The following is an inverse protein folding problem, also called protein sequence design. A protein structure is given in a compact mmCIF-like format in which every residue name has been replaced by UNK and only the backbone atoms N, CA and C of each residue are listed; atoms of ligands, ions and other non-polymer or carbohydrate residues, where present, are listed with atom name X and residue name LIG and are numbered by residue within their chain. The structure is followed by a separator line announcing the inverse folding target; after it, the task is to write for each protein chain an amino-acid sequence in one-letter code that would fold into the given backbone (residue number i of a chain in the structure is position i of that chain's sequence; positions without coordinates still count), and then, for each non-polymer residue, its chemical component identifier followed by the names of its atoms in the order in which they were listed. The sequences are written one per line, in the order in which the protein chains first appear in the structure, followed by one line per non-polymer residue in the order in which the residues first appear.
data_IF_919231014962
#
_entry.id   IF_919231014962
#
_cell.length_a   1.000
_cell.length_b   1.000
_cell.length_c   1.000
_cell.angle_alpha   90.00
_cell.angle_beta   90.00
_cell.angle_gamma   90.00
#
_symmetry.space_group_name_H-M   'P 1'
#
loop_
_entity.id
_entity.type
_entity.pdbx_description
1 polymer ?
#
# COMPACT_ATOMS: atom_id res chain seq x y z
N UNK A 1 -16.63 -21.78 17.52
CA UNK A 1 -16.24 -21.67 16.23
C UNK A 1 -15.37 -20.56 16.70
N UNK A 2 -14.10 -19.98 15.75
CA UNK A 2 -13.04 -19.01 15.36
C UNK A 2 -13.09 -18.11 14.07
N UNK A 3 -12.71 -16.84 14.44
CA UNK A 3 -12.88 -16.08 13.09
C UNK A 3 -11.48 -15.33 12.53
N UNK A 4 -11.27 -16.01 11.47
CA UNK A 4 -9.92 -14.71 11.05
C UNK A 4 -10.43 -14.34 9.94
N UNK A 5 -9.70 -12.89 9.42
CA UNK A 5 -9.63 -11.54 8.69
C UNK A 5 -8.78 -11.64 8.06
N UNK A 6 -8.89 -11.10 6.81
CA UNK A 6 -8.13 -10.49 5.91
C UNK A 6 -7.65 -9.36 5.89
N UNK A 7 -6.32 -8.95 5.58
CA UNK A 7 -6.06 -7.99 5.83
C UNK A 7 -4.52 -7.22 4.82
N UNK A 8 -5.34 -6.15 3.86
CA UNK A 8 -4.04 -5.94 3.27
C UNK A 8 -3.38 -4.91 3.32
N UNK A 9 -1.96 -4.23 3.17
CA UNK A 9 -1.14 -3.66 4.04
C UNK A 9 -1.89 -1.86 3.15
N UNK A 10 -2.09 -1.75 1.84
CA UNK A 10 -2.33 -0.78 0.55
C UNK A 10 -3.99 -0.03 0.97
N UNK A 11 -3.72 1.06 1.37
CA UNK A 11 -4.63 1.76 1.98
C UNK A 11 -4.93 2.92 0.79
N UNK A 12 -6.39 2.94 0.48
CA UNK A 12 -7.06 3.93 -0.68
C UNK A 12 -6.50 5.55 -0.20
N UNK A 13 -6.47 6.13 -0.98
CA UNK A 13 -6.49 7.72 -0.72
C UNK A 13 -7.58 8.65 -1.45
N UNK A 14 -7.99 7.87 -2.34
CA UNK A 14 -9.04 8.64 -3.34
C UNK A 14 -10.59 8.48 -2.38
N UNK A 15 -10.61 7.95 -1.57
CA UNK A 15 -12.05 7.79 -0.96
C UNK A 15 -12.50 9.16 -1.16
N UNK A 16 -13.87 9.45 -1.02
CA UNK A 16 -14.33 10.86 -0.99
C UNK A 16 -15.47 11.00 0.67
N UNK A 17 -15.59 9.78 0.85
CA UNK A 17 -16.49 9.87 2.62
C UNK A 17 -15.26 9.97 3.56
N UNK A 18 -15.62 10.54 4.79
CA UNK A 18 -14.53 10.31 6.06
C UNK A 18 -14.16 8.92 5.97
N UNK A 19 -12.72 8.93 5.86
CA UNK A 19 -11.64 7.35 5.58
C UNK A 19 -10.48 7.28 7.16
N UNK A 20 -11.28 7.01 7.89
CA UNK A 20 -9.81 7.09 9.12
C UNK A 20 -8.47 6.86 8.85
N UNK A 21 -8.44 5.61 7.99
CA UNK A 21 -7.37 4.86 8.17
C UNK A 21 -6.39 5.41 7.18
N UNK A 22 -6.99 6.02 6.09
CA UNK A 22 -5.72 6.98 5.17
C UNK A 22 -5.63 8.01 6.24
N UNK A 23 -6.58 9.14 6.88
CA UNK A 23 -6.51 10.31 6.86
C UNK A 23 -5.39 10.64 8.35
N UNK A 24 -5.73 9.25 8.98
CA UNK A 24 -5.06 9.73 10.40
C UNK A 24 -3.83 8.80 9.72
N UNK A 25 -3.39 7.95 8.85
CA UNK A 25 -2.32 7.33 8.69
C UNK A 25 -1.23 8.73 7.77
N UNK A 26 -2.00 9.60 6.89
CA UNK A 26 -1.15 10.85 6.95
C UNK A 26 -1.00 11.78 7.98
N UNK A 27 -1.79 11.53 9.11
CA UNK A 27 -1.78 12.76 10.14
C UNK A 27 -0.36 12.17 10.49
N UNK A 28 -0.52 10.82 10.92
CA UNK A 28 1.07 10.06 11.34
C UNK A 28 2.12 9.96 10.87
N UNK A 29 2.19 10.41 9.48
CA UNK A 29 3.58 10.22 8.76
C UNK A 29 3.63 8.70 8.40
N UNK A 30 2.73 8.14 8.22
CA UNK A 30 3.02 6.63 8.10
C UNK A 30 3.56 6.17 6.53
N UNK A 31 3.09 6.66 5.95
CA UNK A 31 2.77 6.08 4.40
C UNK A 31 4.36 6.56 3.76
N UNK A 32 4.92 4.76 2.99
CA UNK A 32 6.14 5.46 2.07
C UNK A 32 6.16 6.46 0.99
N UNK A 33 7.16 7.37 0.93
CA UNK A 33 7.10 8.61 -0.13
C UNK A 33 8.48 8.20 -0.74
N UNK A 34 8.43 9.38 -1.90
CA UNK A 34 9.59 9.66 -2.25
C UNK A 34 10.55 10.64 -1.68
N UNK A 35 12.03 10.08 -2.22
CA UNK A 35 13.24 11.10 -1.27
C UNK A 35 13.02 12.41 -0.84
N UNK A 36 13.52 13.09 -0.20
CA UNK A 36 13.99 14.32 -0.52
C UNK A 36 12.09 15.29 -0.67
N UNK A 37 11.76 14.56 0.73
CA UNK A 37 9.84 15.33 0.85
C UNK A 37 9.49 15.60 -0.24
N UNK A 38 9.39 14.31 -1.05
CA UNK A 38 8.35 13.68 -2.09
C UNK A 38 6.82 13.43 -1.67
N UNK A 39 6.13 13.44 -2.74
CA UNK A 39 4.38 13.08 -2.47
C UNK A 39 4.78 11.16 -2.22
N UNK A 40 3.87 10.55 -1.61
CA UNK A 40 3.15 9.51 -1.45
C UNK A 40 3.57 8.67 -2.78
N UNK A 41 4.46 7.97 -2.33
CA UNK A 41 4.01 6.54 -3.57
C UNK A 41 3.13 5.92 -3.90
N UNK A 42 2.30 6.50 -4.81
CA UNK A 42 0.57 5.52 -5.26
C UNK A 42 1.06 4.64 -5.83
N UNK A 43 0.36 3.41 -5.60
CA UNK A 43 0.23 2.04 -6.06
C UNK A 43 -1.03 2.04 -6.54
N UNK A 44 -1.66 0.81 -7.54
CA UNK A 44 -2.80 -0.13 -6.99
C UNK A 44 -3.44 -0.87 -6.89
N UNK A 45 -4.44 -1.39 -5.66
CA UNK A 45 -4.30 -2.85 -5.37
C UNK A 45 -5.40 -3.11 -5.78
N UNK A 46 -6.82 -3.57 -4.84
CA UNK A 46 -7.93 -4.31 -5.05
C UNK A 46 -8.89 -2.80 -4.81
N UNK A 47 -8.48 -1.80 -3.65
CA UNK A 47 -9.63 -0.65 -3.42
C UNK A 47 -9.84 0.15 -5.04
N UNK A 48 -11.24 -0.05 -5.16
CA UNK A 48 -11.78 0.85 -6.30
C UNK A 48 -12.25 2.33 -6.20
N UNK A 49 -12.58 3.10 -6.75
CA UNK A 49 -12.69 4.42 -7.06
C UNK A 49 -14.29 4.80 -5.98
N UNK A 50 -13.97 5.85 -5.23
CA UNK A 50 -15.56 5.73 -4.75
C UNK A 50 -16.52 6.20 -6.44
N UNK A 51 -17.69 6.20 -5.98
CA UNK A 51 -19.02 6.48 -7.49
C UNK A 51 -18.66 5.29 -8.80
N UNK A 52 -17.65 4.50 -8.89
CA UNK A 52 -17.92 3.81 -9.84
C UNK A 52 -18.47 2.73 -10.29
N UNK A 53 -18.96 2.38 -11.49
CA UNK A 53 -19.58 0.70 -11.82
C UNK A 53 -18.80 0.15 -12.52
N UNK A 54 -17.91 -1.27 -11.41
CA UNK A 54 -17.09 -2.08 -12.29
C UNK A 54 -18.02 -2.93 -13.57
N UNK A 55 -17.29 -2.85 -14.43
CA UNK A 55 -17.72 -4.07 -15.40
C UNK A 55 -16.86 -4.94 -15.47
N UNK A 56 -17.22 -6.11 -14.91
CA UNK A 56 -16.51 -7.25 -14.34
C UNK A 56 -15.86 -7.67 -15.85
N UNK A 57 -16.78 -7.97 -17.26
CA UNK A 57 -16.28 -8.36 -18.82
C UNK A 57 -14.89 -7.81 -19.03
N UNK A 58 -14.72 -6.31 -18.48
CA UNK A 58 -13.32 -6.17 -19.55
C UNK A 58 -11.91 -6.86 -18.78
N UNK A 59 -11.06 -6.10 -19.88
CA UNK A 59 -10.27 -6.90 -19.71
C UNK A 59 -9.21 -6.81 -18.18
N UNK A 60 -8.14 -7.31 -17.34
CA UNK A 60 -7.85 -6.98 -16.51
C UNK A 60 -7.10 -6.05 -16.44
N UNK A 61 -5.99 -5.10 -17.47
CA UNK A 61 -5.27 -3.98 -17.52
C UNK A 61 -6.03 -3.12 -17.25
N UNK A 62 -7.42 -3.07 -18.13
CA UNK A 62 -8.76 -2.10 -17.98
C UNK A 62 -9.31 -1.40 -16.80
N UNK A 63 -9.93 -2.83 -16.18
CA UNK A 63 -9.52 -2.76 -14.80
C UNK A 63 -9.18 -2.20 -13.82
N UNK A 64 -7.44 -2.63 -13.91
CA UNK A 64 -7.00 -1.92 -12.89
C UNK A 64 -6.43 -0.05 -13.42
N UNK A 65 -6.74 0.09 -14.69
CA UNK A 65 -6.63 1.22 -14.85
C UNK A 65 -7.68 2.07 -14.73
N UNK A 66 -9.12 1.80 -14.76
CA UNK A 66 -10.54 2.53 -14.80
C UNK A 66 -11.14 2.50 -13.29
N UNK A 67 -10.79 1.59 -12.89
CA UNK A 67 -11.52 0.89 -11.47
C UNK A 67 -10.64 1.17 -10.28
N UNK A 68 -9.91 0.95 -10.53
CA UNK A 68 -8.86 0.52 -9.30
C UNK A 68 -8.36 1.87 -8.67
N UNK A 69 -8.38 2.45 -7.41
CA UNK A 69 -8.11 3.65 -6.58
C UNK A 69 -6.68 3.74 -6.12
N UNK A 70 -6.33 4.92 -6.26
CA UNK A 70 -4.29 5.19 -5.94
C UNK A 70 -4.09 4.57 -4.28
N UNK A 71 -3.92 3.95 -4.11
CA UNK A 71 -3.42 3.24 -2.52
C UNK A 71 -1.79 3.49 -2.14
N UNK A 72 -1.64 4.30 -1.03
CA UNK A 72 -0.42 4.25 -0.20
C UNK A 72 0.00 3.02 0.45
N UNK A 73 1.42 2.60 0.70
CA UNK A 73 1.81 1.55 1.16
C UNK A 73 2.47 1.84 2.67
N UNK A 74 2.00 1.46 3.89
CA UNK A 74 2.72 1.96 5.08
C UNK A 74 3.89 1.56 5.17
N UNK A 75 4.54 1.82 5.80
CA UNK A 75 6.16 1.79 6.06
C UNK A 75 6.31 1.31 7.43
N UNK A 76 5.99 0.04 7.38
CA UNK A 76 5.97 -0.73 8.60
C UNK A 76 6.87 -0.84 9.83
N UNK A 77 8.33 -0.57 9.24
CA UNK A 77 9.59 0.05 9.81
C UNK A 77 9.08 1.17 11.29
N UNK A 78 8.42 2.09 10.71
CA UNK A 78 8.30 3.13 11.75
C UNK A 78 7.38 3.12 12.92
N UNK A 79 7.69 3.53 14.28
CA UNK A 79 6.91 3.31 15.60
C UNK A 79 5.73 3.88 15.13
N UNK A 80 5.78 4.82 14.51
CA UNK A 80 3.86 5.62 13.95
C UNK A 80 3.07 4.62 13.49
N UNK A 81 3.75 3.89 12.38
CA UNK A 81 3.08 2.82 11.72
C UNK A 81 2.33 1.82 12.54
N UNK A 82 3.35 1.39 13.61
CA UNK A 82 2.85 0.48 14.40
C UNK A 82 1.52 0.52 15.06
N UNK A 83 1.84 1.97 15.73
CA UNK A 83 0.50 2.50 16.18
C UNK A 83 -0.34 3.20 15.81
N UNK A 84 -0.29 3.51 14.59
CA UNK A 84 -1.30 3.74 13.71
C UNK A 84 -2.28 2.23 13.36
N UNK A 85 -1.49 1.36 12.70
CA UNK A 85 -2.04 -0.04 12.21
C UNK A 85 -2.82 -0.83 13.47
N UNK A 86 -1.78 -0.77 14.57
CA UNK A 86 -2.93 -1.06 16.00
C UNK A 86 -3.92 -0.81 16.78
N UNK A 87 -3.82 0.80 16.17
CA UNK A 87 -5.09 1.51 16.27
C UNK A 87 -6.55 1.52 14.78
N UNK A 88 -6.44 1.30 13.63
CA UNK A 88 -7.10 0.59 12.86
C UNK A 88 -7.48 -0.76 13.64
N UNK A 89 -6.72 -1.77 13.41
CA UNK A 89 -6.98 -3.43 13.95
C UNK A 89 -7.60 -2.87 15.35
N UNK A 90 -7.83 -2.47 16.13
CA UNK A 90 -8.21 -1.68 17.68
C UNK A 90 -9.90 -1.79 17.25
N UNK A 91 -9.96 -0.66 16.35
CA UNK A 91 -11.39 -0.15 16.25
C UNK A 91 -12.09 -0.75 15.42
N UNK A 92 -11.26 -2.00 14.38
CA UNK A 92 -12.15 -2.48 13.62
C UNK A 92 -12.91 -3.98 14.84
N UNK A 93 -12.15 -4.64 15.61
CA UNK A 93 -12.13 -5.55 16.68
C UNK A 93 -13.58 -4.57 17.64
N UNK A 94 -13.13 -3.50 18.35
CA UNK A 94 -14.22 -2.63 18.73
C UNK A 94 -14.48 -1.48 18.75
N UNK A 95 -15.36 -1.56 17.50
CA UNK A 95 -15.79 -0.22 16.70
C UNK A 95 -16.72 1.01 17.88
N UNK A 96 -16.04 1.97 18.40
CA UNK A 96 -16.10 2.99 19.50
C UNK A 96 -17.68 4.12 19.12
N UNK A 97 -17.64 4.24 17.85
CA UNK A 97 -18.68 4.60 16.87
C UNK A 97 -19.65 4.35 16.47
N UNK A 98 -20.12 2.88 15.96
CA UNK A 98 -21.23 1.86 16.01
C UNK A 98 -20.82 0.77 16.75
N UNK A 99 -20.75 0.28 17.86
CA UNK A 99 -20.47 -0.89 18.58
C UNK A 99 -21.16 -2.36 17.59
N UNK A 100 -22.11 -1.97 17.29
CA UNK A 100 -22.90 -2.92 16.59
C UNK A 100 -21.99 -3.48 15.41
N UNK A 101 -21.14 -3.16 15.01
CA UNK A 101 -20.63 -3.53 13.32
C UNK A 101 -19.06 -3.85 14.21
N UNK A 102 -18.61 -3.74 15.08
CA UNK A 102 -17.45 -4.73 15.57
C UNK A 102 -16.99 -6.09 15.20
N UNK A 103 -15.99 -6.32 14.67
CA UNK A 103 -15.89 -7.37 13.86
C UNK A 103 -15.02 -8.28 15.32
N UNK A 104 -15.65 -9.23 15.86
CA UNK A 104 -14.59 -10.06 16.71
C UNK A 104 -13.95 -11.18 16.40
N UNK A 105 -12.97 -10.89 15.78
CA UNK A 105 -12.14 -11.87 15.40
C UNK A 105 -10.83 -12.62 16.48
N UNK A 106 -10.42 -13.91 15.92
CA UNK A 106 -9.56 -14.37 16.68
C UNK A 106 -8.43 -14.50 16.27
N UNK A 107 -8.05 -13.86 14.89
CA UNK A 107 -6.95 -14.06 13.93
C UNK A 107 -6.90 -13.23 13.01
N UNK A 108 -5.76 -12.60 12.22
CA UNK A 108 -5.26 -11.67 10.92
C UNK A 108 -4.55 -12.66 10.42
N UNK A 109 -5.32 -12.23 8.88
CA UNK A 109 -4.35 -12.83 7.91
C UNK A 109 -3.98 -11.57 7.16
N UNK A 110 -2.83 -11.38 7.47
CA UNK A 110 -1.64 -10.72 6.05
C UNK A 110 -1.51 -11.24 4.81
N UNK A 111 -2.24 -9.67 3.71
CA UNK A 111 -1.91 -10.74 2.42
C UNK A 111 -1.20 -9.46 1.72
N UNK A 112 -0.93 -10.17 0.37
CA UNK A 112 -0.63 -8.68 -0.58
C UNK A 112 0.38 -8.09 -0.27
N UNK A 113 1.37 -8.32 0.25
CA UNK A 113 2.54 -7.61 1.29
C UNK A 113 4.20 -8.06 1.34
N UNK A 114 4.34 -8.20 -0.28
CA UNK A 114 5.30 -8.66 -0.79
C UNK A 114 6.02 -7.38 -0.74
N UNK A 115 5.78 -5.68 -1.07
CA UNK A 115 4.38 -5.56 -1.38
C UNK A 115 4.13 -6.02 -2.46
N UNK A 116 2.65 -6.36 -2.55
CA UNK A 116 2.01 -6.08 -4.06
C UNK A 116 1.68 -5.01 -4.71
N UNK A 117 1.67 -4.99 -6.01
CA UNK A 117 1.17 -3.26 -6.74
C UNK A 117 0.45 -4.33 -7.81
N UNK A 118 -0.40 -3.81 -8.39
CA UNK A 118 -1.17 -4.01 -9.59
C UNK A 118 -0.32 -3.49 -11.14
N UNK A 119 0.42 -2.30 -10.68
CA UNK A 119 1.42 -1.00 -11.68
C UNK A 119 2.92 -1.74 -11.15
N UNK A 120 3.63 -1.54 -12.16
CA UNK A 120 5.21 -1.80 -12.04
C UNK A 120 5.67 -0.57 -11.62
N UNK A 121 6.03 -0.34 -10.63
CA UNK A 121 6.34 0.79 -9.49
C UNK A 121 5.06 1.58 -9.30
N UNK A 122 5.15 3.25 -9.89
CA UNK A 122 3.86 3.53 -8.94
C UNK A 122 3.35 4.75 -10.37
N UNK A 123 2.62 5.50 -9.89
CA UNK A 123 0.90 5.86 -10.51
C UNK A 123 1.52 7.50 -9.87
N UNK A 124 1.03 8.90 -11.31
CA UNK A 124 0.64 8.24 -12.89
C UNK A 124 2.38 8.06 -13.08
N UNK A 125 3.24 8.91 -12.43
CA UNK A 125 4.34 9.38 -13.16
C UNK A 125 5.17 7.91 -13.01
N UNK A 126 5.00 6.99 -12.75
CA UNK A 126 6.05 5.89 -12.88
C UNK A 126 7.48 6.11 -11.70
N UNK A 127 8.53 4.88 -12.27
CA UNK A 127 9.75 5.91 -11.33
C UNK A 127 10.50 6.56 -12.26
N UNK A 128 11.49 6.90 -11.34
CA UNK A 128 12.73 8.20 -11.91
C UNK A 128 13.85 7.77 -11.83
N UNK A 129 14.28 6.62 -10.98
CA UNK A 129 15.43 6.36 -10.77
C UNK A 129 15.65 4.63 -11.54
N UNK A 130 15.99 4.91 -13.06
CA UNK A 130 16.41 3.76 -13.67
C UNK A 130 17.78 2.64 -13.49
N UNK A 131 18.69 3.03 -12.60
CA UNK A 131 19.85 2.54 -11.95
C UNK A 131 19.34 1.71 -10.84
N UNK A 132 18.29 2.27 -10.14
CA UNK A 132 17.61 1.33 -8.76
C UNK A 132 16.44 0.64 -9.73
N UNK A 133 15.32 0.71 -10.53
CA UNK A 133 14.73 0.15 -10.83
C UNK A 133 15.31 -1.15 -11.92
N UNK A 134 16.46 -0.99 -12.82
CA UNK A 134 17.02 -1.70 -13.64
C UNK A 134 18.63 -2.02 -13.47
N UNK A 135 19.02 -2.31 -12.22
CA UNK A 135 20.12 -2.58 -11.58
C UNK A 135 21.71 -2.85 -12.69
N UNK A 136 22.86 -2.86 -12.80
CA UNK A 136 23.63 -3.11 -13.57
C UNK A 136 23.75 -4.83 -13.56
N UNK A 137 23.51 -5.39 -12.52
CA UNK A 137 23.37 -6.98 -12.87
C UNK A 137 21.69 -7.05 -12.43
N UNK A 138 20.80 -7.00 -13.30
CA UNK A 138 19.70 -7.72 -13.05
C UNK A 138 19.49 -9.43 -12.96
N UNK A 139 18.79 -9.23 -11.56
CA UNK A 139 19.32 -10.94 -11.15
C UNK A 139 17.93 -11.73 -12.37
N UNK A 140 17.91 -13.04 -12.20
CA UNK A 140 17.22 -14.03 -13.01
C UNK A 140 15.73 -13.83 -12.50
N UNK A 141 15.08 -12.96 -12.09
CA UNK A 141 13.27 -12.73 -11.90
C UNK A 141 12.81 -13.38 -12.66
N UNK A 142 11.37 -13.26 -12.85
CA UNK A 142 10.49 -14.09 -13.38
C UNK A 142 9.90 -12.58 -14.53
N UNK A 143 10.18 -11.49 -14.16
CA UNK A 143 9.69 -10.45 -15.06
C UNK A 143 11.02 -9.62 -15.53
N UNK A 144 12.16 -10.32 -15.81
CA UNK A 144 13.40 -9.85 -15.65
C UNK A 144 13.69 -8.31 -16.95
N UNK A 145 12.82 -8.33 -17.40
CA UNK A 145 12.57 -7.57 -18.71
C UNK A 145 11.98 -6.34 -18.20
N UNK A 146 11.56 -5.88 -17.55
CA UNK A 146 10.43 -5.18 -15.98
C UNK A 146 11.56 -4.32 -15.17
N UNK A 147 12.30 -5.34 -14.41
CA UNK A 147 13.07 -4.12 -13.44
C UNK A 147 12.50 -4.90 -12.53
N UNK A 148 13.34 -4.35 -11.31
CA UNK A 148 12.88 -4.76 -9.90
C UNK A 148 11.67 -4.15 -9.34
N UNK A 149 11.08 -2.85 -10.28
CA UNK A 149 9.86 -2.69 -10.16
C UNK A 149 8.46 -3.10 -10.31
N UNK A 150 8.45 -4.20 -11.23
CA UNK A 150 7.66 -5.32 -11.84
C UNK A 150 6.48 -5.74 -10.24
N UNK A 151 5.54 -5.13 -10.68
CA UNK A 151 4.18 -5.85 -9.61
C UNK A 151 4.49 -5.21 -8.30
N UNK A 152 5.10 -4.26 -8.41
CA UNK A 152 5.57 -3.78 -6.35
C UNK A 152 5.82 -2.20 -6.36
N UNK A 153 6.70 -1.54 -5.14
CA UNK A 153 6.73 0.19 -5.36
C UNK A 153 8.39 0.16 -6.28
N UNK A 154 8.13 1.54 -6.23
CA UNK A 154 9.75 1.94 -7.39
C UNK A 154 11.02 1.75 -6.02
N UNK A 155 11.92 1.14 -6.50
CA UNK A 155 13.14 0.98 -5.73
C UNK A 155 13.75 2.15 -4.89
N UNK A 156 13.22 3.17 -5.18
CA UNK A 156 14.05 4.37 -4.95
C UNK A 156 12.97 5.20 -3.58
N UNK A 157 11.62 4.16 -3.65
CA UNK A 157 11.02 4.49 -2.59
C UNK A 157 11.58 4.91 -1.13
N UNK A 158 11.37 5.68 -0.17
CA UNK A 158 12.25 5.86 0.80
C UNK A 158 11.56 5.30 2.35
N UNK A 159 11.91 4.96 2.93
CA UNK A 159 11.45 3.82 4.24
C UNK A 159 12.36 4.24 5.53
N UNK A 160 12.23 4.72 6.92
CA UNK A 160 12.64 4.62 7.67
C UNK A 160 12.36 3.65 8.82
N UNK A 161 13.87 3.56 8.83
CA UNK A 161 14.21 2.46 9.93
C UNK A 161 13.78 2.64 11.56
N UNK A 162 13.43 1.71 12.43
CA UNK A 162 13.39 2.02 14.17
C UNK A 162 14.37 3.11 14.71
N UNK A 163 15.49 3.12 14.32
CA UNK A 163 16.97 3.96 14.92
C UNK A 163 16.41 5.10 13.67
N UNK A 164 15.60 5.79 12.97
CA UNK A 164 15.37 6.90 12.39
C UNK A 164 16.36 7.19 10.94
N UNK A 165 17.36 5.78 10.88
CA UNK A 165 17.65 5.98 9.39
C UNK A 165 16.77 6.13 8.31
N UNK A 166 17.26 6.90 7.37
CA UNK A 166 16.71 6.60 5.59
C UNK A 166 17.21 5.46 5.23
N UNK A 167 16.51 4.47 4.43
CA UNK A 167 16.99 3.60 3.72
C UNK A 167 15.54 3.66 2.28
N UNK A 168 16.50 2.70 1.27
CA UNK A 168 15.60 2.67 -0.13
C UNK A 168 14.79 1.35 0.05
N UNK A 169 13.71 1.22 -0.49
CA UNK A 169 13.08 0.15 -1.02
C UNK A 169 14.27 -0.50 -1.78
N UNK A 170 14.91 -0.36 -2.80
CA UNK A 170 16.13 -1.61 -3.17
C UNK A 170 16.87 -2.19 -1.56
N UNK A 171 16.80 -1.55 -0.57
CA UNK A 171 17.82 -2.31 0.58
C UNK A 171 16.94 -3.28 1.47
N UNK A 172 15.76 -3.19 1.16
CA UNK A 172 14.49 -3.74 2.31
C UNK A 172 13.26 -4.17 1.79
#
# INVERSE_FOLDING_TARGET
MRVILILDPAISGNETEPYPAFTRGVENDVFISYPNNGGIVWGKVWPDYPNITVDPSLDWDSQVQQYRAYVAFPDFFRNSTALWWKNEIKELHSNSQDPAKSLKFDGLWIDMNEPSSFVNGAVPSGCTDTTLNRPPYMPHLEARDRGLSSKTLCMESEHILPDGSRVRHYDV
#
